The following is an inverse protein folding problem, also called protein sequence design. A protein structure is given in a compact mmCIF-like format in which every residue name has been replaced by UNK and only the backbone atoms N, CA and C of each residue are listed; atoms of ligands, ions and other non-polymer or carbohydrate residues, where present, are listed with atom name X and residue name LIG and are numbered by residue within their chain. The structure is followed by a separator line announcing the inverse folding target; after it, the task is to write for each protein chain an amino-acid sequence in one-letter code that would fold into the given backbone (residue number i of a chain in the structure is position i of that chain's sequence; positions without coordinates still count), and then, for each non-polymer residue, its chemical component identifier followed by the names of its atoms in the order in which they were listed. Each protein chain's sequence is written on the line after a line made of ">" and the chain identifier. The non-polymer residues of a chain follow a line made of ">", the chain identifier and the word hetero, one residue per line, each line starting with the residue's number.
data_IF_098539922105
#
_entry.id   IF_098539922105
#
_cell.length_a   1.000
_cell.length_b   1.000
_cell.length_c   1.000
_cell.angle_alpha   90.00
_cell.angle_beta   90.00
_cell.angle_gamma   90.00
#
_symmetry.space_group_name_H-M   'P 1'
#
loop_
_entity.id
_entity.type
_entity.pdbx_description
1 polymer ?
#
# COMPACT_ATOMS: atom_id res chain seq x y z
N UNK A 1 11.89 2.06 -16.68
CA UNK A 1 12.62 0.93 -17.02
C UNK A 1 12.17 0.12 -15.44
N UNK A 2 11.89 -1.26 -15.00
CA UNK A 2 11.55 -1.18 -14.31
C UNK A 2 12.29 -1.78 -13.56
N UNK A 3 13.26 -2.04 -14.25
CA UNK A 3 15.18 -2.60 -13.37
C UNK A 3 15.50 -1.41 -12.94
N UNK A 4 15.37 -0.40 -13.51
CA UNK A 4 16.17 0.87 -12.81
C UNK A 4 15.57 1.15 -11.55
N UNK A 5 14.00 1.30 -11.38
CA UNK A 5 13.67 1.74 -10.63
C UNK A 5 13.47 0.18 -9.04
N UNK A 6 14.06 -0.59 -9.52
CA UNK A 6 14.39 -2.00 -8.38
C UNK A 6 15.42 -2.02 -8.05
N UNK A 7 16.71 -1.88 -9.15
CA UNK A 7 17.87 -0.97 -8.20
C UNK A 7 17.70 0.13 -7.77
N UNK A 8 17.08 1.03 -8.00
CA UNK A 8 16.96 2.06 -6.63
C UNK A 8 16.29 2.09 -5.63
N UNK A 9 15.03 1.39 -5.70
CA UNK A 9 14.72 1.20 -4.57
C UNK A 9 15.70 0.16 -3.78
N UNK A 10 16.09 -0.93 -4.10
CA UNK A 10 17.08 -1.35 -3.26
C UNK A 10 18.28 -0.45 -2.91
N UNK A 11 18.72 0.49 -3.56
CA UNK A 11 19.81 1.07 -3.16
C UNK A 11 19.25 1.72 -1.60
N UNK A 12 18.09 2.33 -1.93
CA UNK A 12 17.56 3.54 -0.82
C UNK A 12 16.82 2.53 0.63
N UNK A 13 17.52 1.56 0.35
CA UNK A 13 17.10 0.32 1.86
C UNK A 13 16.25 -0.35 1.21
N UNK A 14 15.07 -0.04 0.70
CA UNK A 14 13.90 -1.44 0.24
C UNK A 14 13.84 -2.13 -0.32
N UNK A 15 12.94 -3.45 0.38
CA UNK A 15 13.07 -5.09 -0.28
C UNK A 15 11.83 -5.15 -0.29
N UNK A 16 12.21 -5.99 -1.47
CA UNK A 16 10.70 -6.98 -1.71
C UNK A 16 9.71 -7.73 -0.62
N UNK A 17 8.62 -7.14 -0.68
CA UNK A 17 7.18 -7.87 -0.28
C UNK A 17 7.06 -9.43 -0.82
N UNK A 18 7.13 -10.51 0.05
CA UNK A 18 6.82 -11.48 -0.77
C UNK A 18 5.26 -11.82 -0.94
N UNK A 19 4.43 -12.01 -2.12
CA UNK A 19 3.67 -12.13 -2.60
C UNK A 19 2.99 -12.90 -3.48
N UNK A 20 1.51 -13.52 -3.26
CA UNK A 20 1.02 -14.48 -4.11
C UNK A 20 -0.38 -13.67 -4.98
N UNK A 21 -0.65 -13.98 -5.62
CA UNK A 21 -2.28 -13.92 -6.03
C UNK A 21 -2.20 -12.83 -7.28
N UNK A 22 -3.56 -12.13 -6.63
CA UNK A 22 -3.64 -10.93 -7.41
C UNK A 22 -2.18 -9.87 -7.45
N UNK A 23 -1.79 -9.68 -5.77
CA UNK A 23 -0.98 -8.94 -5.35
C UNK A 23 0.49 -9.12 -6.25
N UNK A 24 1.06 -10.70 -6.56
CA UNK A 24 1.91 -10.57 -7.43
C UNK A 24 1.85 -10.02 -8.76
N UNK A 25 0.47 -10.12 -8.90
CA UNK A 25 0.57 -9.68 -10.48
C UNK A 25 0.34 -8.07 -10.54
N UNK A 26 -0.28 -7.49 -9.44
CA UNK A 26 0.17 -5.80 -9.96
C UNK A 26 1.40 -5.62 -9.13
N UNK A 27 2.19 -6.49 -8.54
CA UNK A 27 3.44 -6.05 -7.86
C UNK A 27 4.82 -5.79 -8.43
N UNK A 28 5.88 -6.09 -8.18
CA UNK A 28 6.17 -6.41 -6.70
C UNK A 28 6.18 -4.74 -5.77
N UNK A 29 5.97 -5.66 -4.54
CA UNK A 29 5.69 -4.49 -3.56
C UNK A 29 7.05 -4.17 -2.63
N UNK A 30 7.25 -2.97 -2.25
CA UNK A 30 8.66 -2.84 -1.57
C UNK A 30 8.17 -2.41 -0.17
N UNK A 31 9.23 -2.49 0.52
CA UNK A 31 8.73 -2.23 2.02
C UNK A 31 10.07 -1.83 2.41
N UNK A 32 10.09 -0.83 3.78
CA UNK A 32 11.17 -0.75 4.66
C UNK A 32 11.18 -0.16 5.91
N UNK A 33 11.53 -0.06 6.82
CA UNK A 33 11.27 0.01 8.22
C UNK A 33 12.07 1.83 8.40
N UNK A 34 11.37 2.54 8.79
CA UNK A 34 12.28 3.77 9.06
C UNK A 34 11.31 4.30 10.84
N UNK A 35 12.41 4.31 11.25
CA UNK A 35 12.28 4.80 12.91
C UNK A 35 11.20 3.89 13.32
N UNK A 36 11.01 2.99 13.06
CA UNK A 36 10.11 1.60 13.57
C UNK A 36 8.55 1.81 12.72
N UNK A 37 8.54 2.67 11.67
CA UNK A 37 7.31 2.91 11.03
C UNK A 37 7.65 2.02 9.83
N UNK A 38 6.53 1.20 9.45
CA UNK A 38 6.72 0.77 7.78
C UNK A 38 6.17 1.38 7.00
N UNK A 39 7.09 1.73 5.51
CA UNK A 39 6.76 2.29 4.88
C UNK A 39 6.81 1.32 3.49
N UNK A 40 5.77 1.28 2.36
CA UNK A 40 5.86 0.19 1.70
C UNK A 40 5.69 1.41 0.26
N UNK A 41 6.16 1.09 -1.04
CA UNK A 41 6.07 1.56 -1.81
C UNK A 41 5.76 0.24 -3.39
N UNK A 42 5.51 0.86 -4.68
CA UNK A 42 5.32 0.46 -5.86
C UNK A 42 5.77 0.99 -7.11
N UNK A 43 6.78 0.72 -7.58
CA UNK A 43 7.49 1.22 -8.94
C UNK A 43 6.45 1.07 -9.54
N UNK A 44 5.26 2.24 -10.52
CA UNK A 44 4.45 2.09 -11.30
C UNK A 44 5.08 1.62 -12.51
N UNK A 45 4.45 0.60 -13.86
CA UNK A 45 4.52 -0.12 -14.74
C UNK A 45 3.37 -0.18 -15.61
N UNK A 46 3.58 -0.47 -17.02
CA UNK A 46 3.18 -0.10 -17.91
C UNK A 46 1.58 -1.56 -17.97
N UNK A 47 1.75 -2.30 -17.10
CA UNK A 47 0.73 -2.98 -16.48
C UNK A 47 -0.33 -2.33 -15.57
N UNK A 48 0.12 -1.27 -15.16
CA UNK A 48 -0.27 -0.57 -14.00
C UNK A 48 -1.79 0.76 -14.93
N UNK A 49 -1.38 1.08 -16.43
CA UNK A 49 -2.18 2.17 -16.68
C UNK A 49 -3.81 1.73 -16.80
N UNK A 50 -4.24 3.02 -16.68
CA UNK A 50 -5.65 3.29 -17.11
C UNK A 50 -6.03 3.60 -18.51
N UNK A 51 -6.90 3.41 -19.01
CA UNK A 51 -7.19 3.86 -20.59
C UNK A 51 -6.67 5.11 -21.13
N UNK A 52 -6.24 6.16 -20.24
CA UNK A 52 -5.82 7.48 -20.71
C UNK A 52 -4.17 7.44 -20.33
N UNK A 53 -3.47 6.04 -19.76
CA UNK A 53 -2.09 5.78 -19.87
C UNK A 53 -1.67 6.20 -18.61
N UNK A 54 -2.47 6.62 -17.31
CA UNK A 54 -2.40 6.98 -16.42
C UNK A 54 -2.20 5.92 -15.18
N UNK A 55 -2.06 5.88 -13.90
CA UNK A 55 -2.25 4.54 -12.62
C UNK A 55 -3.77 4.69 -12.62
N UNK A 56 -4.06 3.21 -13.20
CA UNK A 56 -5.46 2.61 -12.59
C UNK A 56 -5.49 3.09 -11.01
N UNK A 57 -6.96 3.82 -11.16
CA UNK A 57 -7.74 3.37 -9.69
C UNK A 57 -7.96 2.41 -8.97
N UNK A 58 -8.03 1.99 -9.32
CA UNK A 58 -7.86 0.02 -9.15
C UNK A 58 -6.56 -0.42 -8.52
N UNK A 59 -5.61 0.34 -9.09
CA UNK A 59 -4.03 0.05 -8.39
C UNK A 59 -3.82 0.90 -7.30
N UNK A 60 -4.00 2.40 -7.20
CA UNK A 60 -4.45 2.79 -6.02
C UNK A 60 -5.15 2.28 -5.03
N UNK A 61 -6.13 1.55 -5.29
CA UNK A 61 -6.89 1.08 -3.87
C UNK A 61 -6.33 0.31 -3.56
N UNK A 62 -5.98 -0.73 -4.21
CA UNK A 62 -5.07 -2.19 -3.73
C UNK A 62 -3.94 -1.90 -2.92
N UNK A 63 -3.20 -0.88 -3.58
CA UNK A 63 -2.15 -0.70 -2.64
C UNK A 63 -2.47 -0.11 -1.44
N UNK A 64 -3.49 0.65 -1.26
CA UNK A 64 -3.55 1.74 -0.18
C UNK A 64 -4.17 0.67 0.52
N UNK A 65 -5.45 -0.47 0.34
CA UNK A 65 -6.44 -1.52 0.79
C UNK A 65 -4.73 -2.59 1.74
N UNK A 66 -3.83 -2.82 0.59
CA UNK A 66 -2.55 -4.00 1.21
C UNK A 66 -2.31 -3.55 2.37
N UNK A 67 -1.84 -2.13 2.15
CA UNK A 67 -0.66 -1.05 2.82
C UNK A 67 -1.19 -0.74 4.20
N UNK A 68 -2.56 -0.27 4.12
CA UNK A 68 -3.02 -0.11 4.90
C UNK A 68 -3.15 -1.28 6.11
N UNK A 69 -3.89 -2.50 5.79
CA UNK A 69 -3.69 -4.33 6.19
C UNK A 69 -2.16 -4.63 6.54
N UNK A 70 -1.25 -4.46 6.15
CA UNK A 70 -0.11 -5.05 6.57
C UNK A 70 1.01 -4.16 7.18
N UNK A 71 0.24 -2.59 7.68
CA UNK A 71 0.30 -1.54 8.78
C UNK A 71 -0.77 -2.66 10.17
N UNK A 72 -1.37 -2.57 10.02
CA UNK A 72 -2.81 -2.81 10.76
C UNK A 72 -2.25 -4.28 11.51
N UNK A 73 -1.86 -5.30 11.11
CA UNK A 73 -1.46 -6.20 11.32
C UNK A 73 -0.51 -6.06 12.30
N UNK A 74 0.74 -5.45 11.62
CA UNK A 74 2.01 -5.32 12.50
C UNK A 74 1.59 -4.49 13.71
N UNK A 75 1.19 -3.44 13.65
CA UNK A 75 0.90 -2.38 15.12
C UNK A 75 0.34 -3.51 15.90
N UNK A 76 -1.02 -3.81 15.66
CA UNK A 76 -2.02 -4.84 16.11
C UNK A 76 -1.14 -6.29 17.21
N UNK A 77 -0.76 -6.77 16.40
CA UNK A 77 0.35 -7.99 16.59
C UNK A 77 -0.81 -9.15 16.09
N UNK A 78 -2.15 -8.73 15.48
CA UNK A 78 -3.21 -9.72 14.92
C UNK A 78 -2.45 -10.58 13.78
N UNK A 79 -2.32 -11.58 13.44
CA UNK A 79 -2.22 -12.26 12.17
C UNK A 79 -3.45 -11.96 11.31
N UNK A 80 -4.76 -11.78 11.39
CA UNK A 80 -5.45 -12.13 10.55
C UNK A 80 -6.62 -11.16 10.94
N UNK A 81 -6.47 -10.25 9.66
CA UNK A 81 -7.27 -9.36 9.47
C UNK A 81 -8.28 -9.30 8.01
N UNK A 82 -9.75 -8.67 8.34
CA UNK A 82 -10.30 -8.70 7.01
C UNK A 82 -10.84 -7.17 6.77
N UNK A 83 -10.70 -6.67 5.31
CA UNK A 83 -11.08 -5.41 4.95
C UNK A 83 -12.74 -5.08 5.10
N UNK A 84 -12.79 -4.18 6.15
CA UNK A 84 -15.11 -4.17 6.12
C UNK A 84 -14.90 -3.18 5.22
N UNK A 85 -14.62 -2.15 5.15
CA UNK A 85 -14.76 -0.80 4.30
C UNK A 85 -13.22 0.04 4.04
N UNK A 86 -12.93 0.42 2.62
CA UNK A 86 -11.80 1.18 2.22
C UNK A 86 -12.99 2.32 1.72
N UNK A 87 -12.64 3.26 2.10
CA UNK A 87 -12.57 5.24 1.21
C UNK A 87 -11.61 5.45 0.34
N UNK A 88 -11.15 5.91 -0.85
CA UNK A 88 -10.58 6.12 -1.56
C UNK A 88 -11.10 7.69 -2.05
N UNK A 89 -9.95 8.98 -1.86
CA UNK A 89 -10.60 9.78 -2.83
C UNK A 89 -9.29 9.72 -3.62
N UNK A 90 -9.12 9.90 -4.92
CA UNK A 90 -8.25 10.33 -6.23
C UNK A 90 -7.93 11.96 -6.20
N UNK A 91 -7.01 12.44 -5.72
CA UNK A 91 -6.74 13.38 -5.70
C UNK A 91 -5.92 14.10 -6.83
N UNK A 92 -5.09 13.81 -7.27
CA UNK A 92 -4.05 13.86 -8.48
C UNK A 92 -4.13 12.58 -9.16
N UNK A 93 -3.73 12.79 -10.34
CA UNK A 93 -3.22 11.21 -11.22
C UNK A 93 -1.39 11.00 -10.86
N UNK A 94 -1.70 9.72 -11.06
CA UNK A 94 -0.40 9.13 -10.75
C UNK A 94 0.08 8.99 -12.48
N UNK A 95 1.30 8.97 -12.40
CA UNK A 95 2.00 8.72 -14.39
C UNK A 95 2.83 7.31 -14.61
N UNK A 96 2.91 6.76 -15.10
CA UNK A 96 3.43 5.55 -15.14
C UNK A 96 4.76 5.99 -15.61
N UNK A 97 5.49 5.13 -14.27
CA UNK A 97 6.70 5.14 -14.39
C UNK A 97 7.52 5.97 -13.00
N UNK A 98 6.38 6.58 -12.34
CA UNK A 98 6.43 7.07 -10.62
C UNK A 98 6.38 6.01 -9.94
N UNK A 99 6.84 6.33 -8.67
CA UNK A 99 6.60 5.13 -7.17
C UNK A 99 6.17 5.70 -6.20
N UNK A 100 4.86 4.88 -6.37
CA UNK A 100 4.23 5.18 -5.18
C UNK A 100 4.18 4.84 -4.07
N UNK A 101 4.37 5.53 -2.86
CA UNK A 101 5.06 5.51 -1.63
C UNK A 101 3.41 6.09 -0.58
N UNK A 102 3.45 4.81 0.47
CA UNK A 102 2.25 4.71 1.23
C UNK A 102 2.91 4.19 2.63
N UNK A 103 2.14 5.30 3.62
CA UNK A 103 2.57 4.97 5.25
C UNK A 103 1.26 5.17 5.42
N UNK A 104 1.06 4.05 5.99
CA UNK A 104 -0.35 4.19 6.81
C UNK A 104 -0.24 4.10 7.96
N UNK A 105 -0.92 4.85 9.25
CA UNK A 105 -1.21 5.20 10.16
C UNK A 105 -2.18 4.70 11.19
N UNK A 106 -2.20 3.97 11.96
CA UNK A 106 -3.34 3.69 12.92
C UNK A 106 -4.20 4.74 13.99
N UNK A 107 -5.39 5.05 13.26
CA UNK A 107 -5.84 6.19 13.95
C UNK A 107 -6.35 5.61 15.36
N UNK A 108 -7.17 3.94 15.41
CA UNK A 108 -7.61 3.72 16.50
C UNK A 108 -7.78 2.09 16.77
N UNK A 109 -7.17 1.60 17.34
CA UNK A 109 -7.23 0.40 17.44
C UNK A 109 -8.11 0.27 18.90
N UNK A 110 -9.24 -1.07 18.14
CA UNK A 110 -10.02 -1.75 19.54
C UNK A 110 -9.70 -2.89 19.73
N UNK A 111 -11.12 -3.73 20.35
CA UNK A 111 -10.32 -5.00 20.71
C UNK A 111 -11.12 -5.94 19.06
N UNK A 112 -11.68 -5.43 18.65
CA UNK A 112 -12.45 -6.06 17.16
C UNK A 112 -11.81 -5.32 15.66
N UNK A 113 -12.10 -3.86 15.63
CA UNK A 113 -11.66 -3.16 14.85
C UNK A 113 -10.73 -2.09 14.85
N UNK A 114 -10.05 -2.04 13.55
CA UNK A 114 -8.54 -1.15 13.62
C UNK A 114 -9.33 -0.04 12.08
N UNK A 115 -9.01 1.62 12.90
CA UNK A 115 -9.30 2.23 12.05
C UNK A 115 -8.28 2.76 11.45
N UNK A 116 -7.61 2.89 10.48
CA UNK A 116 -6.43 3.34 9.95
C UNK A 116 -6.70 4.18 8.66
N UNK A 117 -5.55 5.05 8.27
CA UNK A 117 -5.64 6.18 7.35
C UNK A 117 -4.23 5.98 6.37
N UNK A 118 -4.48 6.30 5.24
CA UNK A 118 -2.97 6.44 4.46
C UNK A 118 -3.20 8.02 3.36
N UNK A 119 -1.90 8.05 2.93
CA UNK A 119 -2.20 9.00 1.65
C UNK A 119 -1.09 8.60 0.79
N UNK A 120 -1.44 7.91 -0.35
CA UNK A 120 -0.48 7.66 -1.51
C UNK A 120 0.16 8.52 -1.90
N UNK A 121 1.32 8.88 -2.11
CA UNK A 121 2.07 9.81 -2.32
C UNK A 121 2.97 9.49 -3.49
N UNK A 122 3.47 10.60 -4.56
CA UNK A 122 4.94 10.60 -5.23
C UNK A 122 5.53 11.66 -4.81
N UNK A 123 6.91 11.54 -4.65
CA UNK A 123 8.02 12.73 -4.43
C UNK A 123 6.51 13.57 -3.41
N UNK A 124 6.50 13.35 -2.24
CA UNK A 124 5.39 14.16 -1.26
C UNK A 124 4.05 14.48 -1.99
N UNK A 125 3.99 14.20 -3.20
CA UNK A 125 2.56 14.93 -3.61
C UNK A 125 1.63 13.85 -3.66
N UNK A 126 0.64 14.21 -3.00
CA UNK A 126 -0.67 13.10 -2.58
C UNK A 126 -1.57 13.17 -3.80
N UNK A 127 -1.06 11.35 -4.07
CA UNK A 127 -2.25 11.23 -5.56
C UNK A 127 -3.80 10.46 -5.34
N UNK A 128 -3.77 10.25 -3.72
CA UNK A 128 -4.66 9.18 -3.35
C UNK A 128 -4.82 9.06 -1.64
N UNK A 129 -5.98 9.41 -1.20
CA UNK A 129 -6.24 8.67 0.60
C UNK A 129 -6.91 8.46 0.52
N UNK A 130 -6.99 7.08 1.85
CA UNK A 130 -7.29 6.25 1.63
C UNK A 130 -7.87 6.22 3.53
N UNK A 131 -9.19 6.12 3.49
CA UNK A 131 -9.46 5.50 5.49
C UNK A 131 -10.16 4.23 5.38
N UNK A 132 -9.58 3.37 5.75
CA UNK A 132 -9.47 1.96 6.23
C UNK A 132 -9.91 1.45 7.55
N UNK A 133 -11.54 0.27 7.38
CA UNK A 133 -11.46 -0.49 9.04
C UNK A 133 -11.28 -1.74 8.28
N UNK A 134 -10.94 -2.31 9.53
CA UNK A 134 -10.19 -3.76 9.42
C UNK A 134 -10.61 -4.49 10.30
N UNK A 135 -11.47 -5.80 10.28
CA UNK A 135 -11.85 -6.45 11.13
C UNK A 135 -10.97 -7.40 11.69
N UNK A 136 -10.60 -7.38 12.93
CA UNK A 136 -9.63 -8.49 13.63
C UNK A 136 -10.35 -10.09 13.56
N UNK A 137 -10.24 -10.59 13.58
CA UNK A 137 -10.62 -12.66 13.08
C UNK A 137 -10.04 -13.22 13.90
N UNK A 138 -10.72 -14.27 14.37
CA UNK A 138 -10.52 -15.07 15.23
C UNK A 138 -9.23 -16.12 14.49
N UNK A 139 -8.25 -16.42 14.94
CA UNK A 139 -8.18 -17.43 14.79
C UNK A 139 -8.57 -18.53 14.73
N UNK A 140 -8.97 -19.52 13.35
CA UNK A 140 -9.66 -20.51 13.03
C UNK A 140 -8.35 -21.64 13.37
N UNK A 141 -8.40 -22.56 14.03
CA UNK A 141 -7.42 -23.70 14.30
C UNK A 141 -8.00 -24.83 13.86
#
# INVERSE_FOLDING_TARGET
>A
MPEKAAAKLKSDGWAIVETSGFLHLIGPLWQRLVNGEHEYALATEDKHHNRRGLVQGGVLMTFADRTCGMTARYVSGKPTLATVQLDTHFVEAGKIGEVLVSKPRVVRSTRSLIFITTEVTVDRRVIAMANGVFKILKNET
#
